data_IF_996571924786
#
_entry.id   IF_996571924786
#
_cell.length_a   1.000
_cell.length_b   1.000
_cell.length_c   1.000
_cell.angle_alpha   90.00
_cell.angle_beta   90.00
_cell.angle_gamma   90.00
#
_symmetry.space_group_name_H-M   'P 1'
#
loop_
_entity.id
_entity.type
_entity.pdbx_description
1 polymer ?
#
# COMPACT_ATOMS: atom_id res chain seq x y z
N UNK A 1 -0.88 -42.86 21.75
CA UNK A 1 0.41 -42.20 22.01
C UNK A 1 0.27 -40.78 21.53
N UNK A 2 0.25 -39.62 22.39
CA UNK A 2 0.34 -38.75 22.00
C UNK A 2 0.70 -38.12 20.88
N UNK A 3 0.46 -37.06 19.88
CA UNK A 3 1.28 -36.53 19.12
C UNK A 3 1.29 -34.99 19.61
N UNK A 4 2.39 -35.09 19.86
CA UNK A 4 2.91 -33.07 20.50
C UNK A 4 3.27 -32.76 18.62
N UNK A 5 1.81 -31.55 18.65
CA UNK A 5 2.15 -30.36 17.28
C UNK A 5 2.75 -29.21 18.33
N UNK A 6 4.15 -29.07 17.73
CA UNK A 6 4.82 -27.91 18.18
C UNK A 6 4.41 -26.28 17.62
N UNK A 7 3.49 -25.49 18.39
CA UNK A 7 3.13 -24.32 17.64
C UNK A 7 4.76 -23.47 17.57
N UNK A 8 5.08 -23.26 16.52
CA UNK A 8 6.41 -21.90 15.92
C UNK A 8 5.63 -21.13 16.05
N UNK A 9 5.67 -19.62 17.03
CA UNK A 9 5.01 -18.67 17.08
C UNK A 9 6.60 -18.32 16.14
N UNK A 10 5.87 -17.49 14.76
CA UNK A 10 6.85 -16.30 13.91
C UNK A 10 6.65 -15.24 14.89
N UNK A 11 8.05 -14.87 15.40
CA UNK A 11 8.06 -13.61 15.81
C UNK A 11 8.92 -13.27 14.35
N UNK A 12 8.73 -11.91 13.95
CA UNK A 12 9.26 -11.05 12.88
C UNK A 12 10.08 -10.45 13.34
N UNK A 13 11.37 -10.39 13.61
CA UNK A 13 12.33 -9.33 13.65
C UNK A 13 13.00 -8.92 12.39
N UNK A 14 13.37 -7.29 12.49
CA UNK A 14 13.38 -6.58 11.30
C UNK A 14 15.10 -7.15 10.71
N UNK A 15 15.49 -7.25 9.65
CA UNK A 15 16.87 -7.45 9.10
C UNK A 15 17.53 -6.25 8.75
N UNK A 16 18.81 -5.97 9.26
CA UNK A 16 19.51 -4.91 9.07
C UNK A 16 20.35 -5.57 7.53
N UNK A 17 20.02 -4.60 7.08
CA UNK A 17 21.11 -4.65 5.50
C UNK A 17 22.10 -3.75 5.51
N UNK A 18 23.27 -4.77 5.72
CA UNK A 18 24.97 -3.86 5.64
C UNK A 18 25.02 -4.13 4.35
N UNK A 19 25.26 -3.00 3.32
CA UNK A 19 25.57 -2.71 1.76
C UNK A 19 27.35 -2.77 2.04
N UNK A 20 28.28 -3.92 1.95
CA UNK A 20 29.50 -3.66 1.46
C UNK A 20 29.54 -3.83 -0.33
N UNK A 21 30.13 -3.07 -0.68
CA UNK A 21 30.19 -2.71 -2.19
C UNK A 21 31.92 -2.35 -2.26
N UNK A 22 32.61 -2.97 -2.77
CA UNK A 22 34.21 -2.67 -3.52
C UNK A 22 34.07 -2.50 -4.57
N UNK A 23 34.88 -1.76 -4.80
CA UNK A 23 35.01 -1.21 -6.81
C UNK A 23 35.63 -1.76 -7.59
N UNK A 24 36.00 -1.04 -8.50
CA UNK A 24 36.84 -1.24 -9.50
C UNK A 24 37.22 -0.76 -10.15
N UNK A 25 38.53 0.44 -10.86
CA UNK A 25 38.99 1.22 -11.58
C UNK A 25 38.70 0.51 -13.25
N UNK A 26 38.51 1.76 -13.83
CA UNK A 26 39.05 1.50 -15.45
C UNK A 26 39.35 3.22 -15.94
N UNK A 27 40.58 3.03 -16.29
CA UNK A 27 41.25 3.98 -16.75
C UNK A 27 40.96 4.74 -18.18
N UNK A 28 41.21 5.83 -18.19
CA UNK A 28 41.17 6.59 -19.21
C UNK A 28 42.56 7.30 -19.88
N UNK A 29 42.11 6.93 -21.35
CA UNK A 29 43.60 7.85 -21.78
C UNK A 29 42.86 8.14 -22.74
N UNK A 30 44.28 9.44 -23.09
CA UNK A 30 43.92 10.61 -23.90
C UNK A 30 44.62 10.79 -25.14
N UNK A 31 44.53 11.47 -26.27
CA UNK A 31 45.56 11.63 -27.03
C UNK A 31 44.53 13.18 -28.04
N UNK A 32 45.03 14.53 -28.21
CA UNK A 32 45.90 15.28 -28.30
C UNK A 32 46.17 15.40 -29.55
N UNK A 33 45.70 16.83 -30.42
CA UNK A 33 46.32 17.73 -31.32
C UNK A 33 45.81 17.76 -32.50
N UNK A 34 45.27 18.96 -32.54
CA UNK A 34 45.50 20.62 -33.36
C UNK A 34 46.40 20.63 -34.34
N UNK A 35 45.99 21.63 -35.26
CA UNK A 35 46.12 22.59 -36.30
C UNK A 35 45.03 23.66 -36.63
N UNK A 36 45.30 24.63 -37.04
CA UNK A 36 44.14 25.93 -37.98
C UNK A 36 44.94 25.88 -39.37
N UNK A 37 44.13 26.51 -39.87
CA UNK A 37 43.91 27.70 -40.37
C UNK A 37 43.09 28.00 -42.19
N UNK A 38 42.17 28.63 -41.66
CA UNK A 38 41.26 29.43 -42.84
C UNK A 38 40.92 29.48 -44.34
N UNK A 39 40.03 30.33 -44.82
CA UNK A 39 38.89 29.98 -45.36
C UNK A 39 38.21 30.06 -46.93
N UNK A 40 37.21 30.21 -47.13
CA UNK A 40 35.94 30.92 -48.03
C UNK A 40 35.56 29.65 -49.00
N UNK A 41 33.46 30.63 -48.89
CA UNK A 41 32.88 30.47 -49.33
C UNK A 41 32.08 29.24 -50.63
N UNK A 42 31.35 28.63 -50.21
CA UNK A 42 30.18 28.25 -50.82
C UNK A 42 29.18 27.19 -50.22
N UNK A 43 27.90 27.54 -49.97
CA UNK A 43 26.73 27.27 -49.49
C UNK A 43 25.92 25.96 -50.87
N UNK A 44 25.47 24.69 -50.85
CA UNK A 44 24.59 24.65 -50.05
C UNK A 44 24.38 23.17 -49.84
N UNK A 45 23.37 23.24 -49.02
CA UNK A 45 22.08 21.87 -48.08
C UNK A 45 22.82 20.29 -48.73
N UNK A 46 22.65 20.39 -47.35
CA UNK A 46 23.14 18.35 -46.91
C UNK A 46 22.21 18.68 -45.33
N UNK A 47 20.85 17.94 -45.11
CA UNK A 47 20.33 18.43 -43.73
C UNK A 47 21.00 17.43 -42.66
N UNK A 48 20.65 17.99 -41.63
CA UNK A 48 21.15 17.26 -39.91
C UNK A 48 19.99 17.94 -39.29
N UNK A 49 18.89 17.18 -38.77
CA UNK A 49 17.83 17.23 -38.27
C UNK A 49 18.87 16.85 -36.62
N UNK A 50 19.09 18.10 -36.23
CA UNK A 50 19.64 17.40 -34.74
C UNK A 50 18.20 17.08 -33.90
N UNK A 51 18.18 16.04 -33.53
CA UNK A 51 16.78 15.70 -32.58
C UNK A 51 17.54 15.85 -31.14
N UNK A 52 16.99 17.24 -30.39
CA UNK A 52 17.28 17.74 -29.37
C UNK A 52 16.17 16.58 -28.35
N UNK A 53 16.63 15.72 -27.59
CA UNK A 53 15.82 14.74 -26.78
C UNK A 53 15.71 15.87 -25.64
N UNK A 54 14.47 16.45 -25.59
CA UNK A 54 14.46 17.42 -24.13
C UNK A 54 13.35 16.08 -23.56
N UNK A 55 13.80 15.47 -22.07
CA UNK A 55 12.86 14.60 -21.35
C UNK A 55 11.64 15.34 -21.15
N UNK A 56 10.62 15.10 -21.83
CA UNK A 56 9.33 15.39 -22.02
C UNK A 56 8.75 14.85 -20.28
N UNK A 57 9.02 15.64 -19.21
CA UNK A 57 8.71 15.20 -18.12
C UNK A 57 6.71 15.38 -18.28
N UNK A 58 6.44 14.30 -18.66
CA UNK A 58 5.07 14.30 -18.59
C UNK A 58 4.09 14.58 -17.62
N UNK A 59 4.09 15.58 -16.83
CA UNK A 59 3.05 15.87 -16.05
C UNK A 59 1.79 15.38 -16.52
N UNK A 60 1.41 14.45 -16.23
CA UNK A 60 -0.18 13.82 -16.35
C UNK A 60 -0.85 14.98 -15.77
N UNK A 61 -1.74 15.68 -15.91
CA UNK A 61 -2.19 16.55 -15.49
C UNK A 61 -3.73 16.01 -14.99
N UNK A 62 -3.88 15.74 -13.75
CA UNK A 62 -5.04 15.55 -13.15
C UNK A 62 -6.13 16.17 -14.07
N UNK A 63 -6.63 14.82 -14.50
CA UNK A 63 -8.15 14.74 -15.67
C UNK A 63 -8.61 13.50 -14.54
N UNK A 64 -9.00 13.55 -13.28
CA UNK A 64 -9.78 12.97 -12.88
C UNK A 64 -11.07 13.08 -12.74
N UNK A 65 -11.80 13.15 -13.95
CA UNK A 65 -13.25 13.44 -13.83
C UNK A 65 -14.18 12.28 -14.73
N UNK A 66 -13.40 11.34 -15.80
CA UNK A 66 -13.89 9.83 -15.92
C UNK A 66 -13.12 9.22 -15.99
N UNK A 67 -13.02 8.38 -14.92
CA UNK A 67 -13.09 6.79 -14.84
C UNK A 67 -14.21 6.01 -15.18
N UNK A 68 -14.59 5.21 -16.42
CA UNK A 68 -15.60 4.06 -16.65
C UNK A 68 -16.05 3.84 -15.10
N UNK A 69 -17.35 4.35 -15.09
CA UNK A 69 -18.09 3.90 -14.02
C UNK A 69 -18.26 2.21 -14.44
N UNK A 70 -18.01 1.78 -12.79
CA UNK A 70 -18.21 0.09 -12.55
C UNK A 70 -17.17 -0.90 -13.21
N UNK A 71 -15.78 -1.06 -12.10
CA UNK A 71 -15.57 -2.58 -12.48
C UNK A 71 -16.73 -3.68 -12.40
N UNK A 72 -16.98 -4.41 -13.77
CA UNK A 72 -17.26 -5.86 -13.54
C UNK A 72 -16.15 -6.90 -12.56
N UNK A 73 -16.56 -6.98 -11.32
CA UNK A 73 -15.93 -7.49 -10.66
C UNK A 73 -16.25 -9.24 -11.35
N UNK A 74 -14.75 -9.64 -11.01
CA UNK A 74 -15.05 -10.90 -12.07
C UNK A 74 -16.00 -12.08 -11.27
N UNK A 75 -16.56 -12.68 -11.94
CA UNK A 75 -17.80 -13.95 -11.57
C UNK A 75 -16.77 -14.91 -10.38
N UNK A 76 -17.56 -14.76 -9.19
CA UNK A 76 -17.51 -15.43 -8.09
C UNK A 76 -15.73 -15.23 -7.41
N UNK A 77 -15.44 -13.82 -7.58
CA UNK A 77 -14.98 -12.83 -7.25
C UNK A 77 -15.04 -11.81 -6.05
N UNK A 78 -14.48 -11.29 -4.92
CA UNK A 78 -14.67 -9.94 -4.67
C UNK A 78 -13.22 -9.04 -4.44
N UNK A 79 -13.36 -7.95 -4.06
CA UNK A 79 -12.15 -7.11 -3.97
C UNK A 79 -12.05 -7.05 -2.38
N UNK A 80 -10.61 -7.10 -2.14
CA UNK A 80 -10.05 -7.23 -0.91
C UNK A 80 -9.10 -6.17 -0.55
N UNK A 81 -9.10 -4.79 0.30
CA UNK A 81 -8.29 -3.71 1.00
C UNK A 81 -8.71 -4.22 1.88
N UNK A 82 -6.91 -3.86 2.85
CA UNK A 82 -6.97 -3.46 4.07
C UNK A 82 -6.27 -2.47 4.34
N UNK A 83 -7.20 -1.64 5.36
CA UNK A 83 -6.25 -0.47 5.79
C UNK A 83 -5.81 -0.20 7.15
N UNK A 84 -4.77 -0.76 8.43
CA UNK A 84 -5.26 -0.66 9.44
C UNK A 84 -3.93 0.03 10.13
N UNK A 85 -3.80 0.46 11.02
CA UNK A 85 -2.86 1.38 11.64
C UNK A 85 -1.92 0.51 13.26
N UNK A 86 -0.81 0.99 13.12
CA UNK A 86 -0.43 0.25 14.30
C UNK A 86 0.06 1.27 14.89
N UNK A 87 -0.07 1.18 16.41
CA UNK A 87 0.68 2.30 17.33
C UNK A 87 1.28 1.79 18.49
N UNK A 88 2.25 2.38 18.48
CA UNK A 88 3.16 2.29 19.85
C UNK A 88 2.94 3.38 20.68
N UNK A 89 2.55 2.74 21.82
CA UNK A 89 2.64 3.84 23.29
C UNK A 89 4.15 3.76 24.04
N UNK A 90 4.45 4.81 23.95
CA UNK A 90 5.37 5.19 24.72
C UNK A 90 5.47 4.73 26.52
N UNK A 91 6.32 4.59 27.28
CA UNK A 91 6.53 4.10 28.55
C UNK A 91 5.50 4.99 29.47
N UNK A 92 5.41 6.21 29.26
CA UNK A 92 4.27 7.13 30.30
C UNK A 92 3.22 7.32 29.81
N UNK A 93 2.67 6.39 28.88
CA UNK A 93 1.20 6.21 28.50
C UNK A 93 0.65 5.35 29.89
N UNK A 94 -0.47 5.10 29.61
CA UNK A 94 -1.43 4.29 30.24
C UNK A 94 -1.52 3.41 29.50
N UNK A 95 -1.50 1.91 30.44
CA UNK A 95 -2.10 1.18 29.79
C UNK A 95 -2.99 0.49 28.75
N UNK A 96 -2.90 0.56 27.98
CA UNK A 96 -4.34 0.27 26.74
C UNK A 96 -4.89 -0.70 26.39
N UNK A 97 -5.78 -1.65 26.29
CA UNK A 97 -5.99 -3.15 25.52
C UNK A 97 -7.14 -2.60 25.14
N UNK A 98 -6.56 -3.63 23.97
CA UNK A 98 -7.77 -2.83 22.82
C UNK A 98 -8.33 -4.85 22.27
N UNK A 99 -9.70 -5.01 22.08
CA UNK A 99 -9.55 -6.32 22.12
C UNK A 99 -11.47 -6.56 21.35
N UNK A 100 -11.31 -6.83 19.94
CA UNK A 100 -12.85 -5.96 19.14
C UNK A 100 -12.70 -6.43 18.12
N UNK A 101 -11.60 -7.45 17.32
CA UNK A 101 -11.65 -8.10 15.81
C UNK A 101 -12.81 -8.79 15.98
N UNK A 102 -13.63 -7.91 14.83
CA UNK A 102 -15.06 -8.35 14.10
C UNK A 102 -14.51 -9.48 12.74
N UNK A 103 -12.94 -9.47 12.15
CA UNK A 103 -12.73 -10.62 10.57
C UNK A 103 -11.56 -10.47 11.42
N UNK A 104 -10.94 -11.93 10.13
CA UNK A 104 -9.60 -12.69 9.97
C UNK A 104 -9.35 -12.46 9.01
N UNK A 105 -8.22 -12.12 7.74
CA UNK A 105 -7.81 -12.81 6.69
C UNK A 105 -6.97 -13.31 6.84
N UNK A 106 -6.56 -14.64 6.17
CA UNK A 106 -5.17 -15.57 5.90
C UNK A 106 -5.02 -15.13 4.42
N UNK A 107 -3.89 -14.02 4.40
CA UNK A 107 -3.16 -13.98 2.82
C UNK A 107 -2.53 -15.72 2.25
N UNK A 108 -2.54 -16.36 3.03
CA UNK A 108 -2.45 -17.46 2.06
C UNK A 108 -3.47 -18.39 2.00
N UNK A 109 -4.22 -18.38 2.38
CA UNK A 109 -5.42 -19.50 2.36
C UNK A 109 -6.21 -18.21 0.98
N UNK A 110 -6.39 -17.69 1.34
CA UNK A 110 -7.59 -15.98 1.10
C UNK A 110 -8.77 -16.41 1.39
N UNK A 111 -8.75 -17.09 3.02
CA UNK A 111 -9.80 -17.07 3.68
C UNK A 111 -10.19 -15.68 4.63
N UNK A 112 -11.20 -15.10 4.01
CA UNK A 112 -11.64 -14.08 5.14
C UNK A 112 -12.88 -14.69 6.52
N UNK A 113 -12.72 -15.11 7.73
CA UNK A 113 -13.15 -15.09 8.64
C UNK A 113 -14.27 -13.89 9.17
N UNK A 114 -15.20 -13.85 9.13
CA UNK A 114 -16.24 -12.91 9.79
C UNK A 114 -16.87 -12.84 10.79
N UNK A 115 -16.22 -12.66 11.98
CA UNK A 115 -16.49 -12.95 13.67
C UNK A 115 -18.14 -12.34 14.05
N UNK A 116 -18.39 -11.43 13.02
CA UNK A 116 -19.79 -10.63 13.84
C UNK A 116 -21.08 -10.46 12.72
N UNK A 117 -21.74 -9.66 13.28
CA UNK A 117 -23.58 -9.41 12.42
C UNK A 117 -22.81 -8.38 11.28
N UNK A 118 -21.58 -8.89 10.71
CA UNK A 118 -20.95 -8.15 9.17
C UNK A 118 -21.92 -8.59 8.07
N UNK A 119 -22.85 -7.75 7.56
CA UNK A 119 -23.81 -8.14 6.30
C UNK A 119 -22.92 -8.71 5.16
N UNK A 120 -23.28 -10.09 4.69
CA UNK A 120 -22.62 -10.76 3.76
C UNK A 120 -23.03 -9.88 2.27
N UNK A 121 -21.84 -9.91 1.78
CA UNK A 121 -22.01 -8.98 0.05
C UNK A 121 -22.72 -9.84 -0.43
N UNK A 122 -23.90 -8.89 -1.34
CA UNK A 122 -24.41 -9.26 -2.25
C UNK A 122 -23.58 -9.32 -3.72
N UNK A 123 -24.84 -10.18 -4.68
CA UNK A 123 -23.94 -10.32 -5.78
C UNK A 123 -23.48 -9.18 -6.95
N UNK A 124 -23.93 -7.68 -6.49
CA UNK A 124 -23.43 -6.58 -7.22
C UNK A 124 -22.64 -5.71 -5.89
N UNK A 125 -22.60 -6.31 -5.09
CA UNK A 125 -21.24 -5.26 -3.78
C UNK A 125 -19.87 -6.00 -4.80
N UNK A 126 -18.88 -5.12 -4.73
CA UNK A 126 -17.43 -4.73 -5.38
C UNK A 126 -16.71 -5.67 -4.50
N UNK A 127 -17.08 -5.78 -2.89
CA UNK A 127 -16.13 -6.55 -2.32
C UNK A 127 -15.97 -5.98 -1.01
N UNK A 128 -15.23 -5.84 -0.01
CA UNK A 128 -14.87 -5.34 1.34
C UNK A 128 -13.43 -4.85 1.70
N UNK A 129 -13.89 -3.54 2.42
CA UNK A 129 -12.81 -3.08 2.78
C UNK A 129 -12.01 -3.56 4.44
N UNK A 130 -11.53 -3.99 4.71
CA UNK A 130 -11.14 -4.64 6.03
C UNK A 130 -10.35 -3.30 6.47
N UNK A 131 -10.96 -2.69 8.29
CA UNK A 131 -10.38 -1.72 8.64
C UNK A 131 -9.53 -1.96 10.25
N UNK A 132 -8.66 -1.40 10.55
CA UNK A 132 -8.57 -2.00 12.22
C UNK A 132 -7.25 -1.01 12.75
N UNK A 133 -6.95 -1.15 14.08
CA UNK A 133 -5.79 -0.82 14.93
C UNK A 133 -5.68 -1.95 15.99
N UNK A 134 -4.06 -1.90 16.02
CA UNK A 134 -3.16 -2.57 16.97
C UNK A 134 -2.23 -1.44 17.83
N UNK A 135 -2.23 -2.49 18.73
CA UNK A 135 -1.30 -1.28 19.87
C UNK A 135 -0.40 -2.42 20.61
N UNK A 136 1.01 -1.38 20.58
CA UNK A 136 2.58 -1.96 20.92
C UNK A 136 3.10 -1.17 22.06
N UNK A 137 4.13 -1.77 22.67
CA UNK A 137 5.02 -0.92 23.14
C UNK A 137 4.00 -0.84 25.18
N UNK A 138 3.56 -0.48 25.73
CA UNK A 138 2.89 -0.64 26.88
C UNK A 138 1.02 -0.82 26.89
N UNK A 139 0.97 -0.72 25.31
CA UNK A 139 -0.30 -1.38 24.86
C UNK A 139 -0.43 -2.63 24.74
N UNK A 140 -1.65 -3.23 24.19
CA UNK A 140 -1.60 -4.24 23.71
C UNK A 140 -3.30 -4.52 22.88
N UNK A 141 -2.94 -5.24 22.00
CA UNK A 141 -4.50 -6.05 21.14
C UNK A 141 -4.75 -5.37 20.24
N UNK A 142 -5.60 -6.04 19.28
CA UNK A 142 -6.58 -5.09 18.31
C UNK A 142 -8.02 -5.07 18.12
N UNK A 143 -8.41 -4.26 17.23
CA UNK A 143 -9.49 -4.15 17.18
C UNK A 143 -9.64 -3.88 15.33
N UNK A 144 -11.04 -4.01 15.05
CA UNK A 144 -11.25 -4.53 13.57
C UNK A 144 -12.41 -4.16 12.91
N UNK A 145 -12.71 -3.46 11.81
CA UNK A 145 -13.88 -3.57 11.00
C UNK A 145 -13.97 -3.66 9.67
N UNK A 146 -15.30 -4.72 9.33
CA UNK A 146 -15.12 -4.75 7.76
C UNK A 146 -16.26 -4.16 7.33
N UNK A 147 -15.70 -3.31 6.28
CA UNK A 147 -17.25 -2.75 5.52
C UNK A 147 -17.36 -2.71 3.87
N UNK A 148 -18.78 -3.48 3.57
CA UNK A 148 -19.16 -3.82 2.10
C UNK A 148 -19.00 -2.60 0.96
N UNK A 149 -18.01 -2.62 0.10
CA UNK A 149 -17.84 -1.46 -0.96
C UNK A 149 -18.73 -2.14 -1.97
N UNK A 150 -19.69 -1.11 -2.77
CA UNK A 150 -21.13 -1.28 -3.54
C UNK A 150 -21.12 -0.48 -4.27
N UNK A 151 -19.97 0.27 -4.54
CA UNK A 151 -19.76 1.20 -5.67
C UNK A 151 -18.30 1.73 -5.43
N UNK A 152 -17.41 2.27 -6.84
CA UNK A 152 -16.27 3.25 -6.63
C UNK A 152 -17.08 4.42 -6.79
N UNK A 153 -16.32 5.68 -6.28
CA UNK A 153 -15.36 6.00 -5.35
C UNK A 153 -16.23 5.71 -3.97
N UNK A 154 -15.86 5.13 -3.01
CA UNK A 154 -15.69 4.67 -1.80
C UNK A 154 -15.13 5.19 -0.71
N UNK A 155 -16.03 5.92 0.30
CA UNK A 155 -15.12 6.52 1.30
C UNK A 155 -15.05 5.69 2.30
N UNK A 156 -13.80 5.86 3.03
CA UNK A 156 -14.09 4.75 4.61
C UNK A 156 -13.13 5.33 5.66
N UNK A 157 -13.22 4.95 6.18
CA UNK A 157 -12.18 6.00 7.59
C UNK A 157 -10.71 6.17 7.44
N UNK A 158 -10.49 7.20 7.10
CA UNK A 158 -8.87 6.93 6.98
C UNK A 158 -8.64 7.27 5.33
N UNK A 159 -9.08 6.29 4.46
CA UNK A 159 -8.68 6.15 2.77
C UNK A 159 -10.23 6.53 2.16
N UNK A 160 -9.99 6.99 1.18
CA UNK A 160 -11.17 6.69 -0.29
C UNK A 160 -10.59 5.61 -1.65
N UNK A 161 -11.44 4.71 -1.63
CA UNK A 161 -11.25 3.93 -2.85
C UNK A 161 -11.66 4.55 -3.50
N UNK A 162 -11.01 5.22 -5.20
CA UNK A 162 -11.33 5.94 -5.73
C UNK A 162 -11.52 5.22 -7.09
N UNK A 163 -10.42 3.68 -7.58
CA UNK A 163 -11.06 3.28 -8.53
C UNK A 163 -9.97 1.93 -8.34
N UNK A 164 -10.75 0.86 -9.18
CA UNK A 164 -10.02 -0.39 -9.13
C UNK A 164 -10.19 -0.67 -10.59
N UNK A 165 -9.11 -1.29 -11.41
CA UNK A 165 -8.98 -1.48 -12.65
C UNK A 165 -9.03 -3.31 -12.70
N UNK A 166 -9.38 -3.63 -14.45
CA UNK A 166 -9.51 -5.34 -14.51
C UNK A 166 -8.24 -6.08 -14.15
N UNK A 167 -7.27 -5.58 -13.29
CA UNK A 167 -6.27 -6.54 -12.59
C UNK A 167 -6.16 -6.78 -11.47
N UNK A 168 -7.20 -6.04 -10.84
CA UNK A 168 -7.20 -5.71 -9.01
C UNK A 168 -6.49 -4.90 -8.42
N UNK A 169 -5.56 -3.65 -9.21
CA UNK A 169 -4.57 -2.86 -9.18
C UNK A 169 -6.08 -1.45 -8.57
N UNK A 170 -5.38 -1.23 -7.28
CA UNK A 170 -6.33 -0.04 -6.83
C UNK A 170 -5.75 1.19 -6.68
N UNK A 171 -6.94 2.43 -7.02
CA UNK A 171 -6.26 3.65 -6.60
C UNK A 171 -6.83 4.30 -5.34
N UNK A 172 -6.37 4.63 -4.80
CA UNK A 172 -6.64 4.97 -3.27
C UNK A 172 -6.05 6.41 -3.15
N UNK A 173 -6.68 6.85 -2.27
CA UNK A 173 -6.26 8.26 -1.35
C UNK A 173 -6.28 8.68 -0.04
N UNK A 174 -5.09 8.68 0.67
CA UNK A 174 -5.49 8.83 1.94
C UNK A 174 -4.70 10.62 2.20
N UNK A 175 -5.59 11.31 2.83
CA UNK A 175 -5.07 12.67 3.18
C UNK A 175 -4.66 13.38 2.09
N UNK A 176 -4.92 13.56 0.89
CA UNK A 176 -4.60 14.31 -0.51
C UNK A 176 -3.51 13.35 -1.24
N UNK A 177 -3.14 12.54 -0.89
CA UNK A 177 -1.78 11.38 -1.36
C UNK A 177 -2.63 10.51 -1.86
N UNK A 178 -2.08 10.24 -3.43
CA UNK A 178 -3.27 9.39 -4.51
C UNK A 178 -2.25 8.31 -4.49
N UNK A 179 -2.28 7.30 -3.87
CA UNK A 179 -1.72 5.66 -3.10
C UNK A 179 -2.14 4.56 -4.83
N UNK A 180 -1.71 3.86 -5.17
CA UNK A 180 -1.54 3.51 -6.32
C UNK A 180 -0.87 1.84 -5.62
N UNK A 181 -1.78 0.70 -5.94
CA UNK A 181 -1.42 -0.59 -5.39
C UNK A 181 -1.70 -1.78 -6.87
N UNK A 182 -0.72 -2.43 -7.22
CA UNK A 182 -1.16 -3.60 -7.84
C UNK A 182 -1.62 -4.54 -7.04
N UNK A 183 -1.49 -5.82 -7.30
CA UNK A 183 -2.44 -7.21 -6.61
C UNK A 183 -1.15 -7.24 -5.78
N UNK A 184 -1.31 -7.94 -4.55
CA UNK A 184 -0.82 -7.94 -2.92
C UNK A 184 0.22 -7.08 -2.94
N UNK A 185 0.13 -5.58 -2.95
CA UNK A 185 1.20 -4.57 -2.75
C UNK A 185 0.68 -3.86 -1.87
N UNK A 186 1.57 -3.46 -0.20
CA UNK A 186 1.54 -2.47 0.65
C UNK A 186 1.96 -1.46 0.43
N UNK A 187 1.31 -0.54 0.98
CA UNK A 187 1.81 0.98 1.40
C UNK A 187 1.99 0.90 2.68
N UNK A 188 3.38 1.68 2.72
CA UNK A 188 3.30 2.20 4.62
C UNK A 188 3.47 3.41 4.77
N UNK A 189 3.44 3.96 5.56
CA UNK A 189 3.41 5.73 5.93
C UNK A 189 5.00 5.55 6.63
N UNK A 190 5.23 7.00 6.53
CA UNK A 190 5.98 7.23 7.49
C UNK A 190 5.81 6.85 9.07
N UNK A 191 6.47 7.00 9.95
CA UNK A 191 6.13 7.22 11.55
C UNK A 191 5.80 8.47 11.73
N UNK A 192 4.21 8.70 12.04
CA UNK A 192 3.96 9.70 13.10
C UNK A 192 3.56 9.85 14.26
N UNK A 193 4.10 10.66 14.71
CA UNK A 193 4.16 10.95 16.62
C UNK A 193 3.45 11.91 17.09
N UNK A 194 2.56 11.72 17.78
CA UNK A 194 2.00 12.39 18.56
C UNK A 194 1.08 12.30 19.67
N UNK A 195 0.35 13.02 20.66
CA UNK A 195 0.15 12.79 21.92
C UNK A 195 -1.51 12.64 21.29
N UNK A 196 -2.17 11.53 21.87
CA UNK A 196 -3.60 11.21 21.27
C UNK A 196 -4.60 11.92 22.28
N UNK A 197 -5.83 12.22 22.42
CA UNK A 197 -6.72 13.92 22.75
C UNK A 197 -7.06 12.63 24.11
N UNK A 198 -7.12 13.34 24.99
CA UNK A 198 -7.18 12.76 26.22
C UNK A 198 -6.06 12.43 27.34
N UNK A 199 -4.98 11.95 26.73
CA UNK A 199 -3.65 11.27 27.48
C UNK A 199 -2.71 12.44 27.75
N UNK A 200 -2.44 12.23 28.81
CA UNK A 200 -0.75 13.19 29.62
C UNK A 200 -0.39 13.53 28.68
N UNK A 201 0.89 14.72 28.34
CA UNK A 201 1.49 15.41 27.38
C UNK A 201 2.96 14.51 27.30
N UNK A 202 3.40 13.60 28.16
CA UNK A 202 4.16 12.75 28.31
C UNK A 202 3.78 11.51 27.57
N UNK A 203 2.62 11.38 27.33
CA UNK A 203 2.00 9.83 26.69
C UNK A 203 2.36 10.19 25.26
N UNK A 204 3.31 9.95 24.49
CA UNK A 204 4.04 9.83 23.18
C UNK A 204 3.38 8.80 22.73
N UNK A 205 2.93 8.29 21.52
CA UNK A 205 2.41 7.23 20.37
C UNK A 205 2.67 7.43 19.14
N UNK A 206 3.35 6.84 18.48
CA UNK A 206 3.96 6.31 17.45
C UNK A 206 3.36 5.72 16.33
N UNK A 207 2.61 5.91 15.72
CA UNK A 207 1.75 5.18 14.38
C UNK A 207 2.25 5.02 13.22
N UNK A 208 2.44 3.94 12.84
CA UNK A 208 2.72 3.69 11.10
C UNK A 208 1.04 2.80 10.48
N UNK A 209 0.38 3.39 9.00
CA UNK A 209 -0.52 2.98 8.69
C UNK A 209 0.45 2.01 7.69
N UNK A 210 -0.84 0.91 7.16
CA UNK A 210 -0.65 0.20 6.11
C UNK A 210 -1.94 -0.10 5.48
N UNK A 211 -1.90 0.01 3.78
CA UNK A 211 -3.17 0.23 3.13
C UNK A 211 -2.09 -1.23 1.97
N UNK A 212 -3.19 -2.43 2.38
CA UNK A 212 -2.91 -4.30 1.29
C UNK A 212 -3.75 -3.95 0.91
N UNK A 213 -3.50 -4.13 -0.64
CA UNK A 213 -4.24 -4.71 -1.89
C UNK A 213 -4.78 -5.93 -1.91
N UNK A 214 -4.93 -6.73 -1.46
CA UNK A 214 -5.49 -8.47 -2.08
C UNK A 214 -5.78 -8.97 -3.09
N UNK A 215 -6.57 -7.69 -3.80
CA UNK A 215 -6.63 -7.66 -4.98
C UNK A 215 -8.23 -8.92 -5.42
N UNK A 216 -8.54 -9.31 -6.10
CA UNK A 216 -9.49 -10.01 -6.47
C UNK A 216 -9.72 -11.32 -5.82
N UNK A 217 -10.21 -12.03 -4.18
CA UNK A 217 -10.12 -13.04 -3.64
C UNK A 217 -11.75 -13.54 -4.19
N UNK A 218 -11.28 -15.11 -3.74
CA UNK A 218 -12.83 -15.96 -4.33
C UNK A 218 -14.26 -15.60 -3.04
N UNK A 219 -15.13 -15.75 -3.74
CA UNK A 219 -16.11 -15.70 -2.40
C UNK A 219 -16.52 -17.01 -1.77
N UNK A 220 -16.07 -18.05 -2.37
CA UNK A 220 -16.34 -19.25 -1.52
C UNK A 220 -15.80 -19.65 -0.54
N UNK A 221 -14.57 -18.66 -0.45
CA UNK A 221 -13.58 -18.17 0.75
C UNK A 221 -13.98 -17.67 2.11
N UNK A 222 -15.42 -16.86 1.67
CA UNK A 222 -15.85 -16.10 2.96
C UNK A 222 -16.59 -17.03 3.82
N UNK A 223 -16.30 -17.10 4.84
CA UNK A 223 -16.86 -18.22 6.17
C UNK A 223 -17.18 -17.02 7.18
N UNK A 224 -18.58 -17.08 7.45
CA UNK A 224 -19.46 -15.96 8.44
C UNK A 224 -19.82 -17.24 9.27
N UNK A 225 -18.82 -16.57 10.24
CA UNK A 225 -18.57 -17.74 12.05
C UNK A 225 -19.87 -16.80 13.01
N UNK A 226 -20.66 -18.19 13.13
CA UNK A 226 -21.28 -16.99 14.01
C UNK A 226 -20.27 -17.09 15.93
N UNK A 227 -20.60 -16.04 16.69
CA UNK A 227 -19.63 -16.01 17.89
C UNK A 227 -20.20 -17.46 18.53
#
# INVERSE_FOLDING_TARGET
MRRLVLVASVVITPIVLISLLLGSDGRVTAGIGAVRDTPTQASPSTGRVTETLTPTYIYLPLVCRNFPLVIQVPEGKYLFVEYWTHSVLGVNCPILCIDFPTYHFDPQSGELTIYTSNPPLLDDDVGYIGSGESLGGVGMGASSHLIRIQWCPWPEDGITLRYVDEAGTVTLEREGEVIVLEADETWVSDEETEVWDGMEPECVVTSTHYITNYAFQDRDKIIYAWP
#
